data_IF_739195410911
#
_entry.id   IF_739195410911
#
_cell.length_a   1.000
_cell.length_b   1.000
_cell.length_c   1.000
_cell.angle_alpha   90.00
_cell.angle_beta   90.00
_cell.angle_gamma   90.00
#
_symmetry.space_group_name_H-M   'P 1'
#
loop_
_entity.id
_entity.type
_entity.pdbx_description
1 polymer ?
#
# COMPACT_ATOMS: atom_id res chain seq x y z
N UNK A 1 61.06 51.66 -22.09
CA UNK A 1 60.81 51.65 -23.52
C UNK A 1 59.38 51.23 -24.33
N UNK A 2 58.98 52.17 -24.33
CA UNK A 2 58.30 52.39 -26.21
C UNK A 2 57.88 51.46 -26.55
N UNK A 3 56.62 51.57 -26.69
CA UNK A 3 55.31 52.36 -27.35
C UNK A 3 54.64 51.45 -28.69
N UNK A 4 53.53 51.89 -28.97
CA UNK A 4 53.12 52.61 -29.66
C UNK A 4 51.29 52.10 -30.00
N UNK A 5 50.51 52.91 -29.62
CA UNK A 5 49.14 52.63 -30.09
C UNK A 5 49.52 53.05 -31.42
N UNK A 6 48.37 53.55 -31.98
CA UNK A 6 47.18 52.99 -32.47
C UNK A 6 46.38 52.35 -34.58
N UNK A 7 45.32 52.09 -34.46
CA UNK A 7 44.52 52.90 -35.27
C UNK A 7 42.88 51.67 -35.42
N UNK A 8 41.88 52.88 -35.35
CA UNK A 8 40.84 52.56 -35.79
C UNK A 8 40.49 52.43 -36.86
N UNK A 9 38.98 51.50 -37.36
CA UNK A 9 38.92 52.42 -38.76
C UNK A 9 37.26 51.51 -38.61
N UNK A 10 36.22 52.18 -38.50
CA UNK A 10 34.83 51.74 -38.80
C UNK A 10 34.66 50.83 -40.30
N UNK A 11 33.42 50.40 -40.04
CA UNK A 11 32.88 49.42 -40.96
C UNK A 11 31.28 48.52 -40.70
N UNK A 12 30.03 49.72 -41.34
CA UNK A 12 28.71 49.45 -40.92
C UNK A 12 28.22 48.54 -42.00
N UNK A 13 27.34 47.48 -41.74
CA UNK A 13 26.22 47.33 -42.29
C UNK A 13 25.75 45.97 -42.86
N UNK A 14 24.62 45.81 -42.23
CA UNK A 14 23.36 44.85 -42.79
C UNK A 14 22.85 43.72 -42.67
N UNK A 15 21.91 43.52 -41.86
CA UNK A 15 21.07 42.53 -41.95
C UNK A 15 20.92 41.86 -42.99
N UNK A 16 19.85 40.85 -43.20
CA UNK A 16 18.72 40.57 -42.94
C UNK A 16 18.52 39.10 -42.90
N UNK A 17 17.98 38.22 -42.21
CA UNK A 17 16.60 37.72 -41.92
C UNK A 17 16.29 36.62 -42.58
N UNK A 18 15.41 35.65 -41.53
CA UNK A 18 14.50 34.38 -41.97
C UNK A 18 15.36 33.38 -41.54
N UNK A 19 14.56 32.63 -40.61
CA UNK A 19 14.65 31.36 -40.45
C UNK A 19 14.22 30.98 -38.83
N UNK A 20 13.04 31.20 -38.43
CA UNK A 20 12.40 30.47 -37.35
C UNK A 20 11.91 29.26 -37.70
N UNK A 21 12.45 28.32 -37.04
CA UNK A 21 12.58 27.05 -36.92
C UNK A 21 11.42 26.48 -35.34
N UNK A 22 10.45 25.78 -35.34
CA UNK A 22 9.96 26.02 -34.05
C UNK A 22 10.56 25.11 -33.02
N UNK A 23 10.78 25.76 -32.11
CA UNK A 23 11.25 25.34 -30.69
C UNK A 23 9.75 24.07 -29.85
N UNK A 24 10.17 23.08 -30.25
CA UNK A 24 9.04 21.86 -29.66
C UNK A 24 9.62 21.93 -28.67
N UNK A 25 8.66 22.56 -27.64
CA UNK A 25 8.56 22.65 -26.21
C UNK A 25 7.38 21.55 -25.33
N UNK A 26 8.05 20.36 -25.61
CA UNK A 26 7.43 18.88 -25.07
C UNK A 26 8.23 19.28 -23.57
N UNK A 27 7.66 20.37 -22.94
CA UNK A 27 7.44 20.42 -21.27
C UNK A 27 6.56 19.68 -20.99
N UNK A 28 5.69 18.27 -21.13
CA UNK A 28 5.26 17.58 -20.60
C UNK A 28 5.35 17.57 -19.04
N UNK A 29 4.61 18.75 -18.30
CA UNK A 29 3.71 18.62 -17.61
C UNK A 29 3.87 17.21 -16.69
N UNK A 30 4.99 17.17 -15.78
CA UNK A 30 4.56 15.61 -14.90
C UNK A 30 4.07 16.39 -13.86
N UNK A 31 2.31 16.35 -14.30
CA UNK A 31 1.57 16.58 -13.10
C UNK A 31 1.52 15.53 -11.79
N UNK A 32 2.41 16.33 -11.08
CA UNK A 32 2.60 15.42 -9.94
C UNK A 32 1.21 14.76 -9.70
N UNK A 33 0.97 13.59 -9.66
CA UNK A 33 -0.43 12.88 -9.43
C UNK A 33 -0.61 12.47 -7.63
N UNK A 34 -0.82 13.63 -7.30
CA UNK A 34 -0.71 13.69 -5.75
C UNK A 34 -1.79 12.61 -5.30
N UNK A 35 -0.96 11.47 -5.11
CA UNK A 35 -2.16 10.22 -4.65
C UNK A 35 -3.27 10.66 -4.07
N UNK A 36 -4.59 10.40 -4.20
CA UNK A 36 -5.84 10.30 -3.23
C UNK A 36 -5.75 9.57 -2.47
N UNK A 37 -5.65 10.21 -1.15
CA UNK A 37 -5.60 9.30 -0.18
C UNK A 37 -6.38 7.81 -0.52
N UNK A 38 -5.89 7.20 0.20
CA UNK A 38 -6.51 5.42 0.05
C UNK A 38 -8.00 5.69 0.90
N UNK A 39 -9.21 5.22 0.01
CA UNK A 39 -10.52 5.12 -0.06
C UNK A 39 -11.11 3.87 1.38
N UNK A 40 -10.01 3.86 1.96
CA UNK A 40 -10.29 2.80 3.41
C UNK A 40 -10.32 3.48 4.39
N UNK A 41 -11.42 3.11 5.53
CA UNK A 41 -10.99 3.82 7.06
C UNK A 41 -10.08 3.72 7.73
N UNK A 42 -9.27 4.28 8.04
CA UNK A 42 -8.54 4.39 8.80
C UNK A 42 -8.56 3.92 10.52
N UNK A 43 -7.81 3.02 10.63
CA UNK A 43 -7.64 1.68 11.84
C UNK A 43 -7.86 2.90 12.78
N UNK A 44 -8.50 2.52 14.05
CA UNK A 44 -8.57 3.07 15.49
C UNK A 44 -8.95 2.06 16.49
N UNK A 45 -8.40 1.84 17.15
CA UNK A 45 -8.98 1.33 18.52
C UNK A 45 -9.58 2.22 19.47
N UNK A 46 -10.54 1.66 20.32
CA UNK A 46 -11.54 2.01 21.64
C UNK A 46 -10.21 1.82 22.83
N UNK A 47 -9.23 2.51 23.47
CA UNK A 47 -8.76 2.15 24.50
C UNK A 47 -9.28 2.68 26.13
N UNK A 48 -10.18 1.44 26.82
CA UNK A 48 -10.62 2.00 28.08
C UNK A 48 -9.43 1.86 29.26
N UNK A 49 -10.42 2.51 30.57
CA UNK A 49 -9.74 2.31 31.49
C UNK A 49 -10.01 1.18 32.07
N UNK A 50 -9.62 0.64 32.70
CA UNK A 50 -10.28 -0.90 33.38
C UNK A 50 -10.68 -0.44 34.62
N UNK A 51 -10.18 0.48 35.55
CA UNK A 51 -10.53 0.92 36.77
C UNK A 51 -11.91 1.75 36.72
N UNK A 52 -11.90 2.43 35.93
CA UNK A 52 -13.21 3.14 35.77
C UNK A 52 -14.19 2.67 35.29
N UNK A 53 -14.12 1.46 34.43
CA UNK A 53 -15.21 0.50 33.50
C UNK A 53 -15.60 -0.48 34.92
N UNK A 54 -14.73 -0.74 35.73
CA UNK A 54 -15.21 -1.43 37.23
C UNK A 54 -15.90 -0.38 37.92
N UNK A 55 -15.66 0.57 37.91
CA UNK A 55 -16.12 1.05 38.84
C UNK A 55 -17.45 1.70 37.91
N UNK A 56 -17.77 0.97 36.87
CA UNK A 56 -19.37 1.52 35.99
C UNK A 56 -19.06 2.55 35.69
N UNK A 57 -18.25 3.02 35.17
CA UNK A 57 -17.74 4.69 34.32
C UNK A 57 -17.05 4.09 33.08
N UNK A 58 -17.57 4.57 31.92
CA UNK A 58 -16.89 4.23 30.59
C UNK A 58 -15.95 5.47 30.40
N UNK A 59 -14.62 5.26 31.01
CA UNK A 59 -13.72 6.18 30.17
C UNK A 59 -12.54 5.88 29.69
N UNK A 60 -12.40 6.20 27.65
CA UNK A 60 -11.55 5.48 27.20
C UNK A 60 -11.32 6.49 26.21
N UNK A 61 -10.59 6.42 25.29
CA UNK A 61 -10.57 6.89 24.11
C UNK A 61 -10.45 6.64 22.67
N UNK A 62 -10.68 6.98 21.71
CA UNK A 62 -10.35 6.64 20.35
C UNK A 62 -9.09 7.04 19.97
N UNK A 63 -8.56 5.92 19.82
CA UNK A 63 -6.63 6.23 19.66
C UNK A 63 -6.91 5.87 17.79
N UNK A 64 -5.65 6.52 17.14
CA UNK A 64 -5.70 6.21 15.74
C UNK A 64 -4.39 4.93 15.76
N UNK A 65 -4.17 3.60 14.91
CA UNK A 65 -3.71 3.00 14.98
C UNK A 65 -2.69 2.61 13.80
N UNK A 66 -2.63 3.86 13.35
CA UNK A 66 -1.60 4.06 11.78
C UNK A 66 -0.55 5.15 12.37
N UNK A 67 -0.16 5.50 13.32
CA UNK A 67 1.16 5.84 14.23
C UNK A 67 1.91 4.93 14.75
N UNK A 68 2.95 5.55 15.38
CA UNK A 68 4.13 4.57 15.71
C UNK A 68 3.86 4.21 17.32
N UNK A 69 4.41 3.15 17.92
CA UNK A 69 4.25 2.46 18.79
C UNK A 69 4.05 3.40 20.17
N UNK A 70 4.71 4.43 20.32
CA UNK A 70 5.38 5.35 21.00
C UNK A 70 4.02 6.36 21.26
N UNK A 71 3.62 6.92 19.87
CA UNK A 71 2.60 7.30 19.99
C UNK A 71 1.36 7.28 20.39
N UNK A 72 1.14 5.91 20.23
CA UNK A 72 -0.46 5.06 20.56
C UNK A 72 0.25 5.08 22.58
N UNK A 73 0.81 4.73 22.93
CA UNK A 73 1.36 4.61 23.94
C UNK A 73 1.32 5.90 24.94
N UNK A 74 1.93 6.61 24.42
CA UNK A 74 1.37 8.23 24.66
C UNK A 74 0.30 8.82 25.03
N UNK A 75 -0.53 8.03 23.96
CA UNK A 75 -2.09 8.27 23.80
C UNK A 75 -2.98 7.52 24.87
N UNK A 76 -2.82 6.51 25.49
CA UNK A 76 -3.25 5.76 26.09
C UNK A 76 -2.77 6.07 27.66
N UNK A 77 -1.17 6.73 27.82
CA UNK A 77 -0.92 7.08 29.52
C UNK A 77 -1.98 8.29 29.65
N UNK A 78 -2.38 9.60 28.45
CA UNK A 78 -2.61 11.03 28.43
C UNK A 78 -4.28 10.43 28.73
N UNK A 79 -5.11 9.41 28.09
CA UNK A 79 -6.13 8.82 28.41
C UNK A 79 -6.38 8.37 30.21
N UNK A 80 -5.41 7.83 30.33
CA UNK A 80 -5.57 7.13 32.05
C UNK A 80 -5.16 7.98 32.91
N UNK A 81 -4.43 8.87 32.49
CA UNK A 81 -4.20 10.29 33.57
C UNK A 81 -5.65 10.76 33.76
N UNK A 82 -6.25 10.66 32.87
CA UNK A 82 -7.75 11.59 33.14
C UNK A 82 -8.88 11.21 33.67
N UNK A 83 -8.85 10.06 34.14
CA UNK A 83 -9.40 8.58 34.74
C UNK A 83 -10.16 9.69 35.93
N UNK A 84 -11.24 9.19 36.53
CA UNK A 84 -11.70 9.36 37.86
C UNK A 84 -11.09 8.66 38.94
N UNK A 85 -10.76 7.28 38.43
CA UNK A 85 -10.24 6.57 39.76
C UNK A 85 -8.68 6.78 39.85
N UNK A 86 -7.77 7.00 41.21
CA UNK A 86 -6.83 6.82 42.00
C UNK A 86 -5.85 5.64 41.16
N UNK A 87 -5.22 6.16 40.35
CA UNK A 87 -3.85 4.53 40.36
C UNK A 87 -4.73 3.96 38.75
N UNK A 88 -5.12 4.47 38.12
CA UNK A 88 -5.41 3.85 36.78
C UNK A 88 -4.13 3.73 35.87
N UNK A 89 -4.35 2.33 35.93
CA UNK A 89 -2.75 2.20 35.07
C UNK A 89 -3.11 0.82 33.86
N UNK A 90 -4.26 0.30 34.52
CA UNK A 90 -4.42 -1.24 32.89
C UNK A 90 -5.76 -0.39 32.67
N UNK A 91 -5.69 -0.68 31.10
CA UNK A 91 -6.28 -0.80 29.91
C UNK A 91 -6.37 -1.85 28.83
N UNK A 92 -7.42 -1.82 28.38
CA UNK A 92 -7.86 -2.87 27.37
C UNK A 92 -8.92 -2.10 26.08
N UNK A 93 -8.85 -2.70 25.16
CA UNK A 93 -9.46 -2.76 24.14
C UNK A 93 -11.29 -3.00 24.40
N UNK A 94 -12.39 -2.31 23.64
CA UNK A 94 -13.34 -2.22 24.12
C UNK A 94 -13.64 -2.11 22.51
N UNK A 95 -13.48 -1.57 21.90
CA UNK A 95 -13.82 -1.54 20.31
C UNK A 95 -12.63 -1.32 19.59
N UNK A 96 -12.94 -0.98 17.95
CA UNK A 96 -12.21 -1.10 17.14
C UNK A 96 -12.85 -1.12 15.33
N UNK A 97 -12.22 0.36 14.77
CA UNK A 97 -13.04 0.39 13.07
C UNK A 97 -11.61 0.46 12.52
N UNK A 98 -12.01 -0.22 11.30
CA UNK A 98 -11.44 0.09 10.34
C UNK A 98 -9.81 -1.22 10.12
N UNK A 99 -10.09 -2.36 10.54
CA UNK A 99 -9.18 -3.46 10.50
C UNK A 99 -9.57 -4.17 9.74
N UNK A 100 -10.24 -3.78 8.50
CA UNK A 100 -10.54 -4.83 7.55
C UNK A 100 -11.30 -6.16 7.66
N UNK A 101 -11.38 -6.67 8.66
CA UNK A 101 -11.63 -8.32 9.24
C UNK A 101 -10.59 -8.68 9.49
N UNK A 102 -9.35 -8.12 10.40
CA UNK A 102 -8.59 -8.57 11.33
C UNK A 102 -9.18 -8.73 12.60
N UNK A 103 -9.31 -9.42 13.71
CA UNK A 103 -9.44 -9.28 14.68
C UNK A 103 -8.51 -9.38 15.80
N UNK A 104 -9.04 -8.20 16.61
CA UNK A 104 -7.99 -7.71 18.06
C UNK A 104 -8.36 -8.40 19.14
N UNK A 105 -7.14 -9.04 19.49
CA UNK A 105 -7.51 -9.52 20.91
C UNK A 105 -7.72 -8.35 22.26
N UNK A 106 -8.79 -8.39 23.10
CA UNK A 106 -8.65 -7.34 24.24
C UNK A 106 -7.37 -6.39 25.18
N UNK A 107 -6.53 -7.65 25.28
CA UNK A 107 -5.15 -6.85 25.65
C UNK A 107 -4.10 -7.41 24.66
N UNK A 108 -4.09 -6.75 23.38
CA UNK A 108 -3.41 -6.91 22.09
C UNK A 108 -1.77 -6.12 22.45
N UNK A 109 -0.87 -6.32 22.20
CA UNK A 109 0.11 -5.90 21.87
C UNK A 109 0.29 -4.20 21.43
N UNK A 110 1.03 -3.14 21.83
CA UNK A 110 0.86 -1.67 21.11
C UNK A 110 1.54 -1.87 19.66
N UNK A 111 2.60 -2.70 20.22
CA UNK A 111 3.38 -2.83 18.82
C UNK A 111 2.64 -3.36 17.33
N UNK A 112 1.75 -4.64 17.66
CA UNK A 112 1.27 -5.62 17.27
C UNK A 112 -0.10 -4.24 16.64
N UNK A 113 -0.79 -3.43 17.16
CA UNK A 113 -1.55 -2.89 17.02
C UNK A 113 -1.19 -1.40 15.49
N UNK A 114 -0.01 -1.19 15.92
CA UNK A 114 0.66 0.49 15.34
C UNK A 114 1.30 -0.72 13.95
N UNK A 115 1.73 -1.78 13.82
CA UNK A 115 1.55 -2.60 12.55
C UNK A 115 1.03 -2.70 12.14
N UNK A 116 -0.05 -3.25 12.13
CA UNK A 116 -1.85 -3.85 11.53
C UNK A 116 -1.79 -2.64 11.02
N UNK A 117 -2.22 -1.29 11.93
CA UNK A 117 -2.60 0.10 11.65
C UNK A 117 -1.76 0.55 10.54
N UNK A 118 -0.45 0.48 10.83
CA UNK A 118 0.19 1.23 9.49
C UNK A 118 0.05 0.40 8.18
N UNK A 119 0.03 -0.90 8.32
CA UNK A 119 0.38 -1.86 6.98
C UNK A 119 -1.19 -1.71 6.50
N UNK A 120 -2.29 -1.52 7.32
CA UNK A 120 -3.85 -1.03 6.64
C UNK A 120 -3.97 0.21 6.14
N UNK A 121 -3.39 1.38 6.73
CA UNK A 121 -3.14 2.46 5.83
C UNK A 121 -2.54 2.83 4.84
N UNK A 122 -1.65 1.98 4.58
CA UNK A 122 -0.99 2.27 3.62
C UNK A 122 -1.33 0.76 2.46
N UNK A 123 -1.84 -0.42 2.51
CA UNK A 123 -2.06 -1.28 1.73
C UNK A 123 -4.14 -1.57 1.88
N UNK A 124 -4.47 -1.43 2.93
CA UNK A 124 -6.06 -1.63 3.14
C UNK A 124 -6.03 -3.02 2.94
N UNK A 125 -7.09 -3.27 2.53
CA UNK A 125 -7.84 -4.84 2.41
C UNK A 125 -6.48 -6.01 1.56
N UNK A 126 -5.61 -5.32 1.11
CA UNK A 126 -4.37 -6.36 0.62
C UNK A 126 -3.78 -6.90 1.93
N UNK A 127 -3.52 -5.95 2.50
CA UNK A 127 -2.67 -5.97 3.59
C UNK A 127 -3.27 -6.71 5.21
N UNK A 128 -4.63 -6.55 5.11
CA UNK A 128 -5.01 -7.42 5.66
C UNK A 128 -5.64 -9.00 5.21
N UNK A 129 -5.62 -9.21 3.79
CA UNK A 129 -5.14 -10.63 3.42
C UNK A 129 -4.28 -11.13 3.97
N UNK A 130 -3.12 -10.54 3.63
CA UNK A 130 -1.59 -10.64 4.33
C UNK A 130 -1.77 -11.00 5.62
N UNK A 131 -1.99 -10.26 6.05
CA UNK A 131 -2.04 -10.20 7.86
C UNK A 131 -3.13 -11.96 8.20
N UNK A 132 -3.78 -12.61 7.39
CA UNK A 132 -4.86 -13.27 8.07
C UNK A 132 -4.04 -14.86 7.04
N UNK A 133 -3.33 -14.39 6.44
CA UNK A 133 -2.62 -15.27 5.69
C UNK A 133 -1.24 -15.72 6.75
N UNK A 134 -0.16 -15.10 7.06
CA UNK A 134 0.79 -15.29 8.04
C UNK A 134 0.88 -15.58 9.42
N UNK A 135 -0.42 -14.66 9.76
CA UNK A 135 -0.80 -14.48 11.34
C UNK A 135 -0.36 -13.22 12.02
N UNK A 136 -1.32 -12.57 12.52
CA UNK A 136 -0.98 -10.92 13.29
C UNK A 136 0.28 -11.08 14.42
N UNK A 137 0.29 -12.76 14.90
CA UNK A 137 1.41 -12.31 15.93
C UNK A 137 3.66 -12.85 15.36
N UNK A 138 3.06 -12.77 13.94
CA UNK A 138 4.23 -13.17 13.14
C UNK A 138 4.63 -12.00 12.39
N UNK A 139 5.12 -10.95 13.52
CA UNK A 139 6.12 -9.16 12.60
C UNK A 139 6.93 -9.66 11.64
N UNK A 140 7.66 -10.66 11.84
CA UNK A 140 8.60 -10.33 10.36
C UNK A 140 8.30 -10.93 9.35
N UNK A 141 6.86 -11.68 9.36
CA UNK A 141 6.38 -12.00 8.33
C UNK A 141 5.16 -10.92 8.25
N UNK A 142 4.92 -10.33 8.46
CA UNK A 142 4.09 -8.95 8.07
C UNK A 142 4.91 -7.74 7.67
N UNK A 143 6.04 -7.80 8.30
CA UNK A 143 6.94 -6.45 7.41
C UNK A 143 7.40 -7.73 5.83
N UNK A 144 7.30 -8.00 5.18
CA UNK A 144 7.79 -8.52 4.02
C UNK A 144 6.55 -8.60 3.15
N UNK A 145 5.27 -8.06 3.33
CA UNK A 145 4.44 -7.62 2.60
C UNK A 145 4.86 -7.57 1.42
N UNK A 146 5.63 -6.30 0.94
CA UNK A 146 6.13 -6.05 -0.24
C UNK A 146 6.82 -6.78 -1.01
N UNK A 147 7.15 -7.96 -0.40
CA UNK A 147 7.97 -8.93 -0.93
C UNK A 147 6.96 -10.18 -1.57
N UNK A 148 6.05 -10.33 -0.97
CA UNK A 148 5.33 -11.24 -1.26
C UNK A 148 3.75 -10.73 -1.88
N UNK A 149 3.69 -9.72 -1.85
CA UNK A 149 2.91 -9.29 -2.79
C UNK A 149 2.93 -9.02 -4.22
N UNK A 150 2.31 -10.04 -5.16
CA UNK A 150 2.28 -9.80 -6.37
C UNK A 150 1.35 -8.78 -6.89
N UNK A 151 0.25 -8.44 -6.67
CA UNK A 151 -1.22 -7.59 -7.00
C UNK A 151 -2.72 -7.91 -6.55
N UNK A 152 -3.08 -7.19 -7.25
CA UNK A 152 -4.97 -7.56 -7.36
C UNK A 152 -5.32 -7.55 -9.03
N UNK A 153 -5.71 -8.54 -8.97
CA UNK A 153 -6.61 -8.84 -10.69
C UNK A 153 -8.41 -8.90 -10.16
N UNK A 154 -8.98 -8.91 -11.43
CA UNK A 154 -10.71 -9.03 -11.05
C UNK A 154 -11.25 -10.68 -10.27
N UNK A 155 -9.75 -11.52 -11.42
CA UNK A 155 -10.22 -13.39 -10.66
C UNK A 155 -8.65 -13.50 -10.87
N UNK A 156 -8.70 -14.98 -10.61
CA UNK A 156 -7.60 -16.18 -11.23
C UNK A 156 -7.47 -15.78 -11.93
N UNK A 157 -8.68 -16.22 -12.70
CA UNK A 157 -7.83 -16.61 -14.30
C UNK A 157 -7.49 -15.21 -15.16
N UNK A 158 -7.96 -13.98 -14.95
CA UNK A 158 -7.50 -12.77 -15.49
C UNK A 158 -5.84 -12.44 -14.40
N UNK A 159 -5.49 -13.17 -13.52
CA UNK A 159 -4.14 -13.54 -13.33
C UNK A 159 -3.15 -14.41 -13.96
N UNK A 160 -3.62 -15.53 -14.01
CA UNK A 160 -3.21 -16.75 -15.05
C UNK A 160 -2.84 -16.01 -16.38
N UNK A 161 -3.96 -15.52 -16.66
CA UNK A 161 -3.63 -15.02 -18.36
C UNK A 161 -2.64 -14.01 -18.35
N UNK A 162 -2.45 -12.71 -17.43
CA UNK A 162 -1.74 -12.17 -17.39
C UNK A 162 -0.20 -12.92 -17.04
N UNK A 163 0.17 -13.45 -16.37
CA UNK A 163 1.00 -14.62 -16.00
C UNK A 163 1.77 -15.11 -17.32
N UNK A 164 0.62 -15.76 -17.97
CA UNK A 164 1.07 -16.45 -19.56
C UNK A 164 1.74 -15.51 -20.69
N UNK A 165 1.19 -14.15 -20.77
CA UNK A 165 1.63 -13.26 -21.41
C UNK A 165 3.01 -12.46 -21.19
N UNK A 166 3.46 -12.72 -19.56
CA UNK A 166 4.66 -12.21 -19.12
C UNK A 166 5.54 -13.41 -19.23
N UNK A 167 5.36 -14.31 -19.53
CA UNK A 167 5.84 -15.57 -19.92
C UNK A 167 6.45 -15.45 -21.03
N UNK A 168 5.66 -14.58 -22.25
CA UNK A 168 5.39 -14.79 -23.92
C UNK A 168 5.13 -16.45 -24.34
N UNK A 169 3.99 -16.88 -23.59
CA UNK A 169 3.85 -17.98 -23.44
C UNK A 169 2.26 -17.79 -24.98
N UNK A 170 2.27 -18.12 -26.30
CA UNK A 170 0.93 -18.05 -26.93
C UNK A 170 -0.01 -18.65 -26.90
N UNK A 171 -0.92 -18.58 -26.54
CA UNK A 171 -1.99 -20.16 -25.86
C UNK A 171 -2.72 -20.26 -26.90
N UNK A 172 -3.03 -19.23 -28.11
CA UNK A 172 -3.36 -19.27 -29.04
C UNK A 172 -2.28 -20.67 -30.19
N UNK A 173 -1.11 -20.28 -29.60
CA UNK A 173 -0.05 -21.05 -31.33
C UNK A 173 0.48 -22.43 -30.48
N UNK A 174 -0.41 -23.38 -29.47
CA UNK A 174 0.13 -24.21 -28.83
C UNK A 174 0.27 -25.12 -29.28
N UNK A 175 1.36 -26.23 -29.54
CA UNK A 175 1.34 -27.49 -30.40
C UNK A 175 2.15 -27.25 -31.97
N UNK A 176 1.74 -28.52 -32.71
CA UNK A 176 2.44 -28.43 -34.02
C UNK A 176 0.93 -27.72 -34.84
N UNK A 177 1.28 -27.15 -35.64
CA UNK A 177 0.29 -26.63 -36.80
C UNK A 177 -1.12 -27.26 -37.10
N UNK A 178 -0.83 -28.27 -37.50
CA UNK A 178 -1.87 -29.20 -37.86
C UNK A 178 -2.79 -29.08 -36.87
N UNK A 179 -2.16 -29.18 -35.40
CA UNK A 179 -3.27 -29.58 -34.07
C UNK A 179 -3.30 -28.37 -33.25
N UNK A 180 -3.02 -27.13 -33.48
CA UNK A 180 -3.31 -25.70 -33.06
C UNK A 180 -4.86 -25.99 -33.11
N UNK A 181 -5.90 -25.83 -33.76
CA UNK A 181 -7.11 -25.39 -33.72
C UNK A 181 -7.84 -26.41 -33.38
N UNK A 182 -7.13 -27.42 -32.43
CA UNK A 182 -7.82 -28.37 -31.55
C UNK A 182 -7.29 -28.16 -30.19
N UNK A 183 -6.17 -27.65 -30.12
CA UNK A 183 -5.54 -27.26 -28.50
C UNK A 183 -6.03 -26.21 -27.66
N UNK A 184 -6.43 -26.05 -26.90
CA UNK A 184 -7.11 -24.68 -26.19
C UNK A 184 -5.78 -25.30 -24.49
N UNK A 185 -5.36 -24.27 -24.19
CA UNK A 185 -5.11 -24.54 -22.51
C UNK A 185 -6.70 -24.03 -22.09
N UNK A 186 -6.32 -24.83 -20.75
CA UNK A 186 -7.99 -24.59 -19.46
C UNK A 186 -7.40 -23.58 -18.65
N UNK A 187 -7.65 -22.25 -18.94
CA UNK A 187 -7.48 -21.80 -17.81
C UNK A 187 -8.49 -21.65 -16.30
N UNK A 188 -8.96 -21.93 -16.52
CA UNK A 188 -9.43 -22.15 -15.53
C UNK A 188 -8.94 -23.27 -14.51
N UNK A 189 -8.89 -24.62 -14.98
CA UNK A 189 -7.87 -25.58 -14.46
C UNK A 189 -6.45 -25.12 -13.63
N UNK A 190 -6.42 -23.94 -14.89
CA UNK A 190 -4.44 -23.47 -14.48
C UNK A 190 -4.76 -22.43 -13.14
N UNK A 191 -5.96 -21.83 -13.14
CA UNK A 191 -5.93 -20.60 -12.22
C UNK A 191 -6.16 -21.15 -10.80
N UNK A 192 -6.98 -22.12 -11.41
CA UNK A 192 -7.19 -22.87 -10.11
C UNK A 192 -5.66 -23.54 -9.30
N UNK A 193 -5.18 -24.38 -9.78
CA UNK A 193 -3.96 -25.23 -9.88
C UNK A 193 -3.20 -23.88 -9.04
N UNK A 194 -2.92 -22.70 -9.76
CA UNK A 194 -1.71 -21.77 -9.56
C UNK A 194 -2.63 -21.09 -7.62
N UNK A 195 -4.00 -21.31 -7.71
CA UNK A 195 -4.36 -20.66 -6.01
C UNK A 195 -4.21 -21.49 -5.07
N UNK A 196 -3.90 -23.12 -5.33
CA UNK A 196 -3.14 -24.04 -4.82
C UNK A 196 -1.73 -23.78 -4.09
N UNK A 197 -0.88 -23.21 -5.35
CA UNK A 197 0.21 -22.71 -4.93
C UNK A 197 0.66 -21.65 -4.43
N UNK A 198 -0.21 -20.85 -4.24
CA UNK A 198 -0.12 -19.14 -4.05
C UNK A 198 -1.43 -18.74 -2.46
N UNK A 199 -0.78 -17.46 -2.41
CA UNK A 199 -1.91 -17.33 -0.80
C UNK A 199 -2.95 -16.24 -1.79
N UNK A 200 -4.03 -16.72 -1.66
CA UNK A 200 -5.05 -15.89 -2.61
C UNK A 200 -5.91 -15.10 -1.24
N UNK A 201 -6.25 -14.05 -1.68
CA UNK A 201 -7.53 -13.13 -0.45
C UNK A 201 -8.45 -12.84 -1.61
N UNK A 202 -9.47 -12.83 -1.33
CA UNK A 202 -10.73 -13.09 -1.81
C UNK A 202 -11.40 -11.39 -1.35
N UNK A 203 -11.60 -10.32 -2.15
CA UNK A 203 -12.45 -9.45 -1.55
C UNK A 203 -13.75 -8.99 -2.17
N UNK A 204 -15.14 -7.94 -2.08
CA UNK A 204 -15.76 -7.74 -3.44
C UNK A 204 -15.46 -7.31 -4.85
N UNK A 205 -14.07 -6.62 -4.59
CA UNK A 205 -13.89 -6.42 -5.95
C UNK A 205 -12.66 -7.08 -6.77
N UNK A 206 -12.70 -7.95 -6.29
CA UNK A 206 -11.52 -9.33 -7.10
C UNK A 206 -10.54 -10.54 -6.14
N UNK A 207 -9.66 -10.21 -6.73
CA UNK A 207 -8.40 -11.24 -5.95
C UNK A 207 -7.32 -10.35 -5.68
N UNK A 208 -6.95 -10.77 -4.24
CA UNK A 208 -5.46 -10.29 -4.17
C UNK A 208 -4.45 -11.36 -3.81
N UNK A 209 -3.12 -11.33 -4.83
CA UNK A 209 -2.35 -13.02 -4.79
C UNK A 209 -0.88 -12.13 -4.06
N UNK A 210 -0.47 -13.41 -3.65
CA UNK A 210 0.89 -13.38 -3.04
C UNK A 210 1.72 -14.43 -3.03
N UNK A 211 2.74 -14.49 -3.30
CA UNK A 211 3.94 -15.43 -3.11
C UNK A 211 3.72 -16.22 -1.69
N UNK A 212 3.63 -17.59 -1.91
CA UNK A 212 3.59 -18.53 -0.39
C UNK A 212 5.30 -18.41 0.21
#
# INVERSE_FOLDING_TARGET
MQGEQPHEHHGESQRPDDGAGPRDGSDQDRTSQRAEAPNWPTPKIYAASLSDYNAGVLHGAWIRADQDEDEIEEAITAMLERSSQPGAEEWAIHDYEGFSGIELSEYEQTDTIARLGAGLAEHGPAFAHWADCVGTGDQDLLDQFHQHYLGHWDSMEDYAEQLLDDLGIDTEGLGPEMLRPYIRLDIEAFARDLACELHVGIDGDGVHVFEA
#
